data_IF_325362776401
#
_entry.id   IF_325362776401
#
_cell.length_a   1.000
_cell.length_b   1.000
_cell.length_c   1.000
_cell.angle_alpha   90.00
_cell.angle_beta   90.00
_cell.angle_gamma   90.00
#
_symmetry.space_group_name_H-M   'P 1'
#
loop_
_entity.id
_entity.type
_entity.pdbx_description
1 polymer ?
#
# COMPACT_ATOMS: atom_id res chain seq x y z
N UNK A 1 -1.40 -36.54 18.89
CA UNK A 1 0.32 -36.62 19.27
C UNK A 1 0.48 -35.51 19.33
N UNK A 2 0.58 -35.40 21.18
CA UNK A 2 0.38 -34.36 22.15
C UNK A 2 2.04 -33.37 22.11
N UNK A 3 1.91 -31.95 21.07
CA UNK A 3 2.61 -31.63 21.03
C UNK A 3 3.85 -31.27 21.96
N UNK A 4 5.24 -30.97 21.95
CA UNK A 4 6.11 -30.41 22.85
C UNK A 4 5.97 -29.11 23.56
N UNK A 5 6.71 -28.78 24.28
CA UNK A 5 6.23 -27.14 24.98
C UNK A 5 6.41 -26.29 24.07
N UNK A 6 5.49 -25.51 24.21
CA UNK A 6 5.20 -24.64 23.27
C UNK A 6 4.62 -24.69 21.94
N UNK A 7 4.27 -26.05 21.60
CA UNK A 7 3.58 -26.44 20.34
C UNK A 7 2.49 -26.37 20.56
N UNK A 8 1.28 -26.13 20.08
CA UNK A 8 0.06 -25.55 19.39
C UNK A 8 -0.69 -26.30 18.46
N UNK A 9 -1.04 -27.86 19.08
CA UNK A 9 -1.68 -28.76 17.59
C UNK A 9 -3.62 -27.81 17.51
N UNK A 10 -3.80 -27.90 16.72
CA UNK A 10 -5.15 -27.54 16.12
C UNK A 10 -6.46 -28.54 15.87
N UNK A 11 -6.63 -29.40 16.26
CA UNK A 11 -7.77 -30.24 16.13
C UNK A 11 -8.76 -29.64 14.77
N UNK A 12 -8.52 -29.80 13.59
CA UNK A 12 -9.33 -29.08 12.57
C UNK A 12 -11.05 -29.78 12.52
N UNK A 13 -11.12 -30.64 13.26
CA UNK A 13 -12.64 -31.20 13.01
C UNK A 13 -12.71 -32.27 12.08
N UNK A 14 -12.30 -31.71 11.11
CA UNK A 14 -12.66 -32.70 9.66
C UNK A 14 -12.30 -31.36 8.71
N UNK A 15 -12.36 -30.07 9.30
CA UNK A 15 -12.14 -28.93 7.84
C UNK A 15 -10.40 -29.55 7.65
N UNK A 16 -10.00 -28.34 6.48
CA UNK A 16 -9.34 -28.23 5.19
C UNK A 16 -8.53 -27.01 5.52
N UNK A 17 -9.17 -26.34 6.57
CA UNK A 17 -8.44 -24.64 6.26
C UNK A 17 -8.52 -24.01 8.12
N UNK A 18 -7.46 -23.42 7.88
CA UNK A 18 -7.60 -22.72 9.61
C UNK A 18 -6.55 -21.06 9.03
N UNK A 19 -7.05 -20.21 9.69
CA UNK A 19 -6.77 -18.86 9.96
C UNK A 19 -6.48 -18.35 11.05
N UNK A 20 -4.71 -17.57 11.26
CA UNK A 20 -4.16 -16.85 11.95
C UNK A 20 -4.71 -15.40 12.05
N UNK A 21 -4.59 -14.85 13.26
CA UNK A 21 -4.68 -13.21 13.24
C UNK A 21 -3.52 -13.03 14.18
N UNK A 22 -2.59 -11.46 13.70
CA UNK A 22 -1.72 -10.64 15.12
C UNK A 22 -2.91 -10.09 15.64
N UNK A 23 -3.41 -10.01 16.57
CA UNK A 23 -4.81 -9.10 17.14
C UNK A 23 -3.73 -8.25 17.40
N UNK A 24 -4.28 -6.10 17.42
CA UNK A 24 -3.98 -5.24 17.74
C UNK A 24 -3.71 -4.95 19.09
N UNK A 25 -4.93 -5.37 19.87
CA UNK A 25 -5.18 -5.59 21.22
C UNK A 25 -6.02 -6.80 21.92
N UNK A 26 -6.16 -7.09 23.34
CA UNK A 26 -6.45 -8.54 23.51
C UNK A 26 -8.21 -8.24 23.62
N UNK A 27 -8.95 -7.53 23.50
CA UNK A 27 -10.20 -7.13 23.45
C UNK A 27 -10.69 -8.10 23.28
N UNK A 28 -12.23 -8.09 23.78
CA UNK A 28 -13.03 -9.30 23.06
C UNK A 28 -13.55 -8.83 21.97
N UNK A 29 -13.87 -7.66 21.75
CA UNK A 29 -14.33 -7.17 20.46
C UNK A 29 -13.68 -7.21 19.25
N UNK A 30 -12.07 -6.85 19.22
CA UNK A 30 -11.26 -7.21 18.50
C UNK A 30 -11.36 -8.46 17.99
N UNK A 31 -11.29 -9.71 19.37
CA UNK A 31 -11.15 -10.92 18.61
C UNK A 31 -12.55 -11.70 17.77
N UNK A 32 -13.67 -10.36 18.22
CA UNK A 32 -15.13 -11.26 17.58
C UNK A 32 -14.84 -10.40 16.06
N UNK A 33 -14.28 -9.22 15.72
CA UNK A 33 -14.03 -8.64 14.54
C UNK A 33 -13.46 -9.92 13.29
N UNK A 34 -12.49 -10.49 14.44
CA UNK A 34 -11.36 -10.66 13.66
C UNK A 34 -11.91 -12.37 13.28
N UNK A 35 -12.71 -12.88 14.20
CA UNK A 35 -13.33 -14.06 14.13
C UNK A 35 -14.26 -14.37 13.09
N UNK A 36 -14.94 -12.76 12.57
CA UNK A 36 -16.29 -12.75 11.64
C UNK A 36 -15.82 -12.82 10.52
N UNK A 37 -14.41 -12.31 10.18
CA UNK A 37 -13.45 -11.88 8.83
C UNK A 37 -12.38 -13.26 8.71
N UNK A 38 -12.48 -14.19 9.59
CA UNK A 38 -11.32 -15.16 9.94
C UNK A 38 -11.68 -15.72 8.76
N UNK A 39 -12.35 -16.15 8.03
CA UNK A 39 -12.72 -16.87 6.37
C UNK A 39 -12.98 -16.50 5.68
N UNK A 40 -12.43 -14.82 5.18
CA UNK A 40 -12.88 -14.41 4.35
C UNK A 40 -11.25 -14.78 3.33
N UNK A 41 -11.02 -15.94 2.93
CA UNK A 41 -9.84 -16.14 1.96
C UNK A 41 -9.63 -15.21 1.19
N UNK A 42 -8.59 -14.55 0.74
CA UNK A 42 -7.72 -14.03 -0.20
C UNK A 42 -7.57 -14.62 -1.45
N UNK A 43 -8.02 -15.09 -2.85
CA UNK A 43 -7.59 -15.81 -3.71
C UNK A 43 -6.23 -14.90 -4.77
N UNK A 44 -7.09 -13.83 -4.28
CA UNK A 44 -6.22 -12.54 -5.81
C UNK A 44 -6.39 -11.10 -5.41
N UNK A 45 -4.75 -10.74 -5.71
CA UNK A 45 -5.42 -9.15 -5.61
C UNK A 45 -4.90 -8.23 -6.82
N UNK A 46 -5.69 -7.40 -7.23
CA UNK A 46 -5.48 -5.98 -8.44
C UNK A 46 -5.07 -5.13 -8.02
N UNK A 47 -4.33 -4.15 -8.54
CA UNK A 47 -4.13 -2.86 -8.49
C UNK A 47 -4.61 -2.23 -9.92
N UNK A 48 -5.12 -1.02 -10.22
CA UNK A 48 -5.57 -0.51 -11.23
C UNK A 48 -5.29 0.95 -11.01
N UNK A 49 -4.69 1.27 -11.98
CA UNK A 49 -4.69 3.30 -11.72
C UNK A 49 -5.02 3.74 -13.39
N UNK A 50 -5.40 4.87 -13.26
CA UNK A 50 -5.68 6.07 -14.09
C UNK A 50 -5.08 7.01 -13.85
N UNK A 51 -4.82 8.05 -14.62
CA UNK A 51 -4.66 9.42 -14.74
C UNK A 51 -5.62 10.58 -14.77
N UNK A 52 -6.38 11.24 -13.86
CA UNK A 52 -7.49 12.18 -14.24
C UNK A 52 -6.43 13.18 -14.20
N UNK A 53 -6.43 13.57 -15.84
CA UNK A 53 -5.98 14.82 -15.63
C UNK A 53 -6.88 16.03 -15.64
N UNK A 54 -8.28 16.19 -15.74
CA UNK A 54 -8.80 17.27 -15.31
C UNK A 54 -8.59 17.52 -13.76
N UNK A 55 -8.47 16.91 -12.54
CA UNK A 55 -8.31 16.84 -11.36
C UNK A 55 -6.47 17.01 -11.35
N UNK A 56 -5.69 16.42 -12.18
CA UNK A 56 -4.65 16.56 -11.82
C UNK A 56 -4.04 15.22 -10.85
N UNK A 57 -4.71 14.26 -11.13
CA UNK A 57 -4.51 13.54 -9.95
C UNK A 57 -4.56 11.82 -10.34
N UNK A 58 -3.63 11.18 -9.62
CA UNK A 58 -3.43 9.84 -9.68
C UNK A 58 -4.28 9.02 -9.47
N UNK A 59 -5.23 8.35 -9.44
CA UNK A 59 -6.19 7.88 -8.57
C UNK A 59 -5.94 6.04 -8.96
N UNK A 60 -5.44 5.30 -7.73
CA UNK A 60 -5.21 4.13 -7.72
C UNK A 60 -6.08 3.56 -7.12
N UNK A 61 -6.54 2.24 -7.55
CA UNK A 61 -7.84 1.20 -7.17
C UNK A 61 -7.10 -0.22 -6.52
N UNK A 62 -7.36 -0.64 -5.34
CA UNK A 62 -6.47 -1.57 -5.14
C UNK A 62 -8.00 -2.62 -4.19
N UNK A 63 -7.89 -3.55 -5.16
CA UNK A 63 -8.99 -4.72 -5.37
C UNK A 63 -8.34 -6.17 -4.54
N UNK A 64 -9.16 -6.82 -3.80
CA UNK A 64 -9.11 -8.16 -3.25
C UNK A 64 -10.02 -8.95 -3.47
N UNK A 65 -9.87 -9.88 -4.27
CA UNK A 65 -11.08 -11.07 -4.55
C UNK A 65 -10.69 -12.18 -3.51
N UNK A 66 -12.21 -12.34 -2.62
CA UNK A 66 -11.72 -13.16 -1.46
C UNK A 66 -13.07 -14.55 -1.84
N UNK A 67 -12.65 -15.54 -1.15
CA UNK A 67 -14.38 -16.47 -0.84
C UNK A 67 -14.02 -16.75 0.39
N UNK A 68 -15.33 -16.97 0.95
CA UNK A 68 -15.65 -17.68 1.57
C UNK A 68 -15.69 -19.23 1.96
N UNK A 69 -14.79 -19.42 3.28
CA UNK A 69 -14.33 -20.80 2.91
C UNK A 69 -15.55 -21.38 3.82
N UNK A 70 -16.21 -20.87 4.89
CA UNK A 70 -17.10 -21.26 5.81
C UNK A 70 -18.84 -21.05 5.42
N UNK A 71 -19.22 -21.77 5.76
CA UNK A 71 -21.52 -21.53 5.36
C UNK A 71 -21.52 -20.59 6.43
N UNK A 72 -22.00 -19.39 6.05
CA UNK A 72 -22.27 -18.61 6.82
C UNK A 72 -21.05 -17.13 7.27
N UNK A 73 -19.83 -17.32 7.05
CA UNK A 73 -18.97 -16.31 7.24
C UNK A 73 -19.11 -15.20 6.08
N UNK A 74 -18.36 -14.34 6.43
CA UNK A 74 -18.36 -12.91 5.88
C UNK A 74 -16.95 -13.39 4.46
N UNK A 75 -17.42 -13.12 3.81
CA UNK A 75 -16.32 -12.86 2.47
C UNK A 75 -15.33 -11.75 2.72
N UNK A 76 -16.08 -10.22 3.59
CA UNK A 76 -14.70 -9.45 3.53
C UNK A 76 -14.16 -9.72 4.38
N UNK A 77 -12.58 -9.19 3.49
CA UNK A 77 -10.78 -9.44 4.89
C UNK A 77 -11.33 -7.91 5.27
N UNK A 78 -10.36 -8.22 6.21
CA UNK A 78 -9.74 -7.02 7.24
C UNK A 78 -8.29 -6.62 6.17
N UNK A 79 -8.38 -5.22 5.78
CA UNK A 79 -7.05 -4.89 5.31
C UNK A 79 -5.96 -4.02 6.23
N UNK A 80 -4.51 -4.07 6.51
CA UNK A 80 -4.30 -2.95 7.04
C UNK A 80 -3.71 -1.78 6.19
N UNK A 81 -3.58 -0.76 6.26
CA UNK A 81 -3.36 0.13 5.81
C UNK A 81 -1.79 0.69 5.55
N UNK A 82 -0.98 0.72 4.56
CA UNK A 82 0.65 1.52 4.94
C UNK A 82 0.10 2.88 5.00
N UNK A 83 0.98 3.96 5.50
CA UNK A 83 0.33 5.24 5.68
C UNK A 83 0.49 6.07 4.77
N UNK A 84 0.96 5.99 3.61
CA UNK A 84 0.93 6.89 2.10
C UNK A 84 -0.49 5.85 1.88
N UNK A 85 -1.25 4.90 2.22
CA UNK A 85 -2.38 4.74 1.65
C UNK A 85 -4.01 5.60 2.55
N UNK A 86 -2.98 5.45 3.70
CA UNK A 86 -3.98 5.79 4.61
C UNK A 86 -4.03 7.38 4.57
N UNK A 87 -3.31 8.12 4.43
CA UNK A 87 -2.82 9.52 3.92
C UNK A 87 -3.69 10.06 2.54
N UNK A 88 -3.94 9.51 1.59
CA UNK A 88 -4.58 9.13 0.18
C UNK A 88 -6.36 8.62 0.07
N UNK A 89 -6.49 8.47 0.59
CA UNK A 89 -7.63 7.16 0.75
C UNK A 89 -8.89 7.88 2.00
N UNK A 90 -10.22 7.91 1.44
CA UNK A 90 -11.27 8.14 1.83
C UNK A 90 -12.22 7.31 3.19
N UNK A 91 -11.65 5.85 2.49
CA UNK A 91 -11.87 4.46 3.23
C UNK A 91 -12.47 4.78 4.94
N UNK A 92 -13.76 4.12 4.95
CA UNK A 92 -14.07 4.36 6.75
C UNK A 92 -12.77 3.15 7.26
N UNK A 93 -12.07 3.51 8.11
CA UNK A 93 -11.22 2.90 8.98
C UNK A 93 -12.15 2.67 10.11
N UNK A 94 -11.43 1.15 10.36
CA UNK A 94 -12.02 0.99 12.06
C UNK A 94 -10.94 1.92 12.87
N UNK A 95 -11.07 1.55 14.49
CA UNK A 95 -10.17 2.54 15.45
C UNK A 95 -8.95 1.23 15.80
N UNK A 96 -9.05 0.12 14.95
CA UNK A 96 -7.75 -0.95 15.02
C UNK A 96 -6.55 0.04 14.25
N UNK A 97 -5.41 -0.43 14.48
CA UNK A 97 -4.03 -0.19 13.95
C UNK A 97 -2.94 -1.20 14.48
N UNK A 98 -2.08 -1.46 13.55
CA UNK A 98 -0.74 -2.23 14.01
C UNK A 98 0.03 -1.40 13.88
N UNK A 99 1.39 -1.49 15.01
CA UNK A 99 2.57 -0.79 14.90
C UNK A 99 3.55 -1.61 13.90
N UNK A 100 4.07 -0.73 13.13
CA UNK A 100 5.34 -1.42 12.23
C UNK A 100 6.41 -0.28 12.07
N UNK A 101 7.05 -0.82 11.20
CA UNK A 101 9.03 0.12 11.04
C UNK A 101 8.42 1.22 10.30
N UNK A 102 6.84 1.15 9.66
CA UNK A 102 7.00 2.26 8.29
C UNK A 102 5.56 3.29 9.13
N UNK A 103 5.04 2.98 10.49
CA UNK A 103 4.47 3.50 11.09
C UNK A 103 3.35 2.77 11.13
N UNK A 104 2.28 3.42 11.61
CA UNK A 104 0.85 2.96 12.10
C UNK A 104 0.12 2.47 11.33
N UNK A 105 -0.58 1.32 10.96
CA UNK A 105 -1.13 0.42 9.86
C UNK A 105 -3.17 0.60 10.34
N UNK A 106 -3.10 1.57 10.03
CA UNK A 106 -5.09 1.44 10.16
C UNK A 106 -5.80 -0.06 9.44
N UNK A 107 -6.47 -0.31 9.97
CA UNK A 107 -7.38 -1.41 9.41
C UNK A 107 -8.85 -1.04 9.08
N UNK A 108 -8.98 -1.39 7.72
CA UNK A 108 -9.79 -1.30 7.33
C UNK A 108 -10.62 -2.98 7.08
N UNK A 109 -12.30 -3.00 6.99
CA UNK A 109 -12.61 -4.16 6.89
C UNK A 109 -13.26 -3.98 5.43
N UNK A 110 -12.65 -4.37 4.20
CA UNK A 110 -13.27 -3.59 2.84
C UNK A 110 -12.47 -5.06 2.10
N UNK A 111 -13.04 -5.44 0.50
CA UNK A 111 -12.76 -5.95 -0.46
C UNK A 111 -12.00 -4.99 -1.76
N UNK A 112 -12.04 -3.51 -1.38
CA UNK A 112 -11.49 -2.57 -1.91
C UNK A 112 -11.29 -1.41 -1.30
N UNK A 113 -10.17 -0.76 -1.81
CA UNK A 113 -10.05 0.87 -1.52
C UNK A 113 -9.25 1.60 -2.48
N UNK A 114 -9.46 3.19 -2.74
CA UNK A 114 -9.31 3.86 -3.52
C UNK A 114 -8.02 5.00 -3.14
N UNK A 115 -6.51 5.05 -3.90
CA UNK A 115 -6.18 6.14 -3.38
C UNK A 115 -6.02 7.47 -4.49
N UNK A 116 -6.02 8.78 -3.78
CA UNK A 116 -6.14 10.00 -4.70
C UNK A 116 -4.82 10.34 -4.44
N UNK A 117 -3.58 10.61 -5.42
CA UNK A 117 -2.64 11.44 -5.46
C UNK A 117 -2.46 12.28 -6.04
N UNK A 118 -2.15 13.57 -5.68
CA UNK A 118 -1.89 15.08 -6.41
C UNK A 118 -0.51 14.58 -7.37
N UNK A 119 -0.47 14.63 -8.77
CA UNK A 119 0.77 14.80 -9.46
C UNK A 119 0.39 16.63 -10.15
N UNK A 120 1.96 17.05 -9.92
CA UNK A 120 2.54 18.55 -9.81
C UNK A 120 2.76 18.95 -11.43
N UNK A 121 2.48 17.76 -12.43
CA UNK A 121 3.53 17.98 -13.42
C UNK A 121 5.17 17.50 -13.28
N UNK A 122 5.96 17.65 -14.60
CA UNK A 122 7.16 17.64 -14.40
C UNK A 122 7.54 18.88 -15.81
N UNK A 123 8.73 19.53 -15.51
CA UNK A 123 9.26 20.27 -16.62
C UNK A 123 10.66 19.52 -17.15
N UNK A 124 10.23 19.49 -18.44
CA UNK A 124 11.48 19.14 -19.13
C UNK A 124 13.00 19.80 -18.73
N UNK A 125 12.64 21.38 -18.32
CA UNK A 125 14.04 21.87 -18.37
C UNK A 125 13.82 23.16 -16.90
N UNK A 126 14.55 23.18 -16.32
CA UNK A 126 13.72 24.61 -14.97
C UNK A 126 13.66 25.76 -16.16
N UNK A 127 12.94 26.47 -16.36
CA UNK A 127 12.82 27.76 -16.67
C UNK A 127 13.87 28.40 -16.78
N UNK A 128 14.93 29.19 -17.89
CA UNK A 128 15.73 30.27 -17.62
C UNK A 128 15.63 31.23 -16.66
N UNK A 129 16.64 31.22 -16.27
CA UNK A 129 17.62 32.33 -15.35
C UNK A 129 16.77 33.95 -15.72
N UNK A 130 16.63 34.65 -14.78
CA UNK A 130 16.50 35.79 -14.46
C UNK A 130 17.52 36.67 -15.53
N UNK A 131 16.98 37.35 -16.31
CA UNK A 131 18.11 38.16 -17.71
C UNK A 131 18.99 38.68 -16.98
N UNK A 132 19.41 39.21 -15.66
CA UNK A 132 20.84 39.94 -15.32
C UNK A 132 21.64 38.79 -15.15
N UNK A 133 21.56 37.42 -15.17
CA UNK A 133 22.04 36.71 -15.20
C UNK A 133 22.50 35.79 -16.60
N UNK A 134 22.08 36.49 -17.79
CA UNK A 134 22.11 35.70 -18.88
C UNK A 134 23.80 36.00 -19.54
N UNK A 135 24.40 36.74 -18.90
CA UNK A 135 26.02 37.09 -19.61
C UNK A 135 27.01 35.83 -18.93
N UNK A 136 26.27 35.89 -17.38
CA UNK A 136 27.37 34.62 -16.95
C UNK A 136 26.87 33.38 -17.01
N UNK A 137 25.49 32.59 -17.41
CA UNK A 137 25.04 32.20 -18.34
C UNK A 137 25.48 31.30 -18.87
N UNK A 138 26.01 32.32 -20.41
CA UNK A 138 26.20 32.22 -21.53
C UNK A 138 27.99 31.83 -21.16
N UNK A 139 28.85 32.51 -20.60
CA UNK A 139 30.26 31.98 -20.18
C UNK A 139 30.20 30.41 -19.68
N UNK A 140 29.43 29.55 -18.02
CA UNK A 140 29.19 28.76 -17.80
C UNK A 140 29.00 27.51 -19.52
N UNK A 141 28.34 28.12 -20.23
CA UNK A 141 27.81 27.09 -20.97
C UNK A 141 28.98 27.30 -21.94
N UNK A 142 29.82 28.23 -22.17
CA UNK A 142 31.25 27.78 -23.15
C UNK A 142 32.25 27.14 -22.47
N UNK A 143 32.47 26.74 -20.72
CA UNK A 143 33.00 26.11 -20.37
C UNK A 143 32.77 24.91 -20.14
N UNK A 144 31.44 24.01 -20.42
CA UNK A 144 30.76 22.58 -20.71
C UNK A 144 31.47 22.13 -21.75
N UNK A 145 32.29 21.45 -22.06
CA UNK A 145 32.19 20.89 -23.07
C UNK A 145 31.32 19.44 -23.30
N UNK A 146 30.22 19.66 -24.03
CA UNK A 146 29.03 19.00 -24.18
C UNK A 146 29.07 17.72 -25.18
N UNK A 147 30.84 17.68 -25.62
CA UNK A 147 30.78 16.31 -26.21
C UNK A 147 32.04 15.20 -25.64
N UNK A 148 32.00 16.08 -24.80
CA UNK A 148 32.82 14.65 -23.39
C UNK A 148 32.06 13.76 -23.44
N UNK A 149 32.32 12.88 -23.49
CA UNK A 149 32.13 11.32 -23.56
C UNK A 149 31.38 11.08 -21.53
N UNK A 150 30.19 11.01 -21.75
CA UNK A 150 30.11 10.21 -20.33
C UNK A 150 30.58 8.81 -20.03
N UNK A 151 31.03 9.21 -19.08
CA UNK A 151 31.79 7.37 -19.17
C UNK A 151 30.92 6.34 -18.62
N UNK A 152 30.56 5.45 -19.26
CA UNK A 152 29.32 4.49 -19.13
C UNK A 152 29.51 4.00 -17.50
N UNK A 153 27.77 4.68 -17.57
CA UNK A 153 26.90 3.76 -16.26
C UNK A 153 27.64 2.64 -15.53
N UNK A 154 27.91 2.51 -14.33
CA UNK A 154 28.20 1.16 -13.75
C UNK A 154 26.96 0.34 -12.97
N UNK A 155 26.39 0.55 -13.35
CA UNK A 155 25.10 -0.14 -13.28
C UNK A 155 24.72 -1.04 -14.32
N UNK A 156 24.93 -2.18 -14.80
CA UNK A 156 24.94 -2.89 -15.52
C UNK A 156 24.03 -4.34 -14.45
#
# INVERSE_FOLDING_TARGET
>A
RDGGPGEHLADLGGADHLSVAVLPDNTDATLALFTEHAYAHVESTRVRWLYDEAQGEVRVRYEVETEAVEDGASDVPLLALMPHHARFTDAAMTQLRYSSARGALPVLAARSFETRVPFRGVLPALPLPAREHDAQLRTFLREVNLDAPYPAPSYA
#
